data_IF_243485102161
#
_entry.id   IF_243485102161
#
_cell.length_a   1.000
_cell.length_b   1.000
_cell.length_c   1.000
_cell.angle_alpha   90.00
_cell.angle_beta   90.00
_cell.angle_gamma   90.00
#
_symmetry.space_group_name_H-M   'P 1'
#
loop_
_entity.id
_entity.type
_entity.pdbx_description
1 polymer ?
#
# COMPACT_ATOMS: atom_id res chain seq x y z
N UNK A 1 -20.68 13.86 54.70
CA UNK A 1 -21.89 13.55 53.27
C UNK A 1 -20.84 13.45 51.76
N UNK A 2 -19.96 13.35 51.99
CA UNK A 2 -18.96 13.11 50.39
C UNK A 2 -19.67 13.92 49.27
N UNK A 3 -18.76 15.40 49.12
CA UNK A 3 -18.41 16.04 47.46
C UNK A 3 -18.08 14.76 47.20
N UNK A 4 -18.13 14.28 45.92
CA UNK A 4 -17.42 13.66 44.35
C UNK A 4 -18.59 14.33 43.32
N UNK A 5 -18.14 15.29 42.83
CA UNK A 5 -18.74 15.77 41.47
C UNK A 5 -17.68 15.08 41.07
N UNK A 6 -17.87 13.72 40.49
CA UNK A 6 -16.97 12.70 39.23
C UNK A 6 -17.52 13.90 38.09
N UNK A 7 -16.75 14.35 37.40
CA UNK A 7 -16.71 15.24 35.95
C UNK A 7 -17.11 13.37 35.14
N UNK A 8 -17.96 13.52 34.59
CA UNK A 8 -18.45 12.72 33.12
C UNK A 8 -16.99 12.45 32.27
N UNK A 9 -16.44 11.64 32.27
CA UNK A 9 -15.64 12.11 31.24
C UNK A 9 -16.33 11.54 30.17
N UNK A 10 -16.59 12.78 29.23
CA UNK A 10 -16.92 12.68 28.07
C UNK A 10 -16.14 11.40 26.93
N UNK A 11 -16.64 10.27 27.02
CA UNK A 11 -16.29 9.19 26.75
C UNK A 11 -16.88 9.72 24.82
N UNK A 12 -15.99 10.45 24.08
CA UNK A 12 -15.79 10.67 22.82
C UNK A 12 -15.48 9.28 22.40
N UNK A 13 -16.52 8.94 22.15
CA UNK A 13 -17.31 7.07 21.08
C UNK A 13 -16.50 7.79 19.74
N UNK A 14 -15.58 7.91 19.37
CA UNK A 14 -14.82 7.38 18.43
C UNK A 14 -15.73 6.93 17.65
N UNK A 15 -16.41 6.99 16.70
CA UNK A 15 -17.34 5.98 15.93
C UNK A 15 -15.84 5.00 15.53
N UNK A 16 -16.14 3.30 15.61
CA UNK A 16 -15.34 2.71 14.77
C UNK A 16 -15.28 3.02 13.08
N UNK A 17 -14.09 3.52 12.77
CA UNK A 17 -14.10 3.69 11.48
C UNK A 17 -14.16 2.51 10.90
N UNK A 18 -15.17 1.72 10.08
CA UNK A 18 -15.33 0.20 9.89
C UNK A 18 -14.35 -0.18 8.99
N UNK A 19 -13.67 -1.43 9.32
CA UNK A 19 -12.80 -1.67 8.97
C UNK A 19 -12.29 -1.07 7.20
N UNK A 20 -11.65 -0.41 7.53
CA UNK A 20 -10.65 0.60 6.03
C UNK A 20 -10.02 -0.60 5.51
N UNK A 21 -10.77 -0.86 4.63
CA UNK A 21 -9.91 -2.52 3.91
C UNK A 21 -8.52 -1.83 3.88
N UNK A 22 -7.49 -2.75 4.41
CA UNK A 22 -6.13 -2.61 4.43
C UNK A 22 -5.73 -2.56 2.79
N UNK A 23 -4.98 -1.53 2.12
CA UNK A 23 -4.38 -1.50 1.16
C UNK A 23 -3.75 -2.74 1.16
N UNK A 24 -3.93 -3.43 -0.14
CA UNK A 24 -2.92 -4.36 -0.87
C UNK A 24 -1.63 -4.20 -0.72
N UNK A 25 -0.75 -5.23 -0.01
CA UNK A 25 0.52 -4.68 -0.25
C UNK A 25 1.35 -4.97 -1.19
N UNK A 26 0.25 -5.36 -2.52
CA UNK A 26 0.93 -5.74 -3.91
C UNK A 26 0.28 -4.80 -4.78
N UNK A 27 0.97 -4.37 -5.70
CA UNK A 27 0.11 -3.70 -6.97
C UNK A 27 0.49 -4.35 -8.10
N UNK A 28 -0.23 -4.13 -9.01
CA UNK A 28 0.07 -4.45 -10.63
C UNK A 28 0.85 -3.73 -10.88
N UNK A 29 2.27 -4.20 -11.37
CA UNK A 29 3.39 -3.67 -12.02
C UNK A 29 3.72 -3.65 -13.29
N UNK A 30 3.89 -2.63 -14.34
CA UNK A 30 3.90 -2.61 -15.38
C UNK A 30 4.88 -3.57 -16.05
N UNK A 31 4.63 -4.15 -17.79
CA UNK A 31 5.31 -4.81 -18.52
C UNK A 31 5.70 -4.12 -19.75
N UNK A 32 6.61 -3.90 -19.89
CA UNK A 32 7.06 -2.76 -20.66
C UNK A 32 8.20 -3.34 -21.46
N UNK A 33 8.00 -3.11 -23.17
CA UNK A 33 8.93 -3.75 -23.71
C UNK A 33 10.46 -2.19 -23.56
N UNK A 34 11.41 -3.27 -24.08
CA UNK A 34 13.15 -2.32 -24.03
C UNK A 34 13.14 -2.59 -25.31
N UNK A 35 13.14 -1.14 -26.31
CA UNK A 35 13.78 -1.11 -27.89
C UNK A 35 15.22 -1.29 -27.81
N UNK A 36 15.65 -0.71 -26.56
CA UNK A 36 17.77 -0.78 -26.93
C UNK A 36 17.57 -2.43 -26.88
N UNK A 37 17.53 -3.13 -25.36
CA UNK A 37 17.34 -4.58 -25.36
C UNK A 37 17.02 -5.34 -26.28
N UNK A 38 15.76 -5.16 -27.15
CA UNK A 38 15.39 -6.25 -27.89
C UNK A 38 16.11 -5.75 -29.58
N UNK A 39 16.78 -4.40 -29.86
CA UNK A 39 17.62 -4.50 -31.04
C UNK A 39 18.79 -5.21 -30.43
N UNK A 40 19.42 -5.24 -29.29
CA UNK A 40 20.80 -5.89 -28.74
C UNK A 40 20.80 -7.45 -29.15
N UNK A 41 19.19 -7.95 -28.64
CA UNK A 41 19.08 -9.27 -28.66
C UNK A 41 18.84 -10.06 -30.20
N UNK A 42 18.53 -9.38 -30.90
CA UNK A 42 17.68 -9.63 -32.10
C UNK A 42 16.12 -10.15 -31.51
N UNK A 43 15.58 -9.81 -30.49
CA UNK A 43 14.34 -10.79 -30.21
C UNK A 43 13.59 -9.20 -29.77
N UNK A 44 12.03 -9.66 -29.11
CA UNK A 44 11.16 -8.92 -28.24
C UNK A 44 12.00 -9.13 -26.81
N UNK A 45 12.36 -8.13 -25.91
CA UNK A 45 12.51 -8.27 -24.93
C UNK A 45 11.28 -7.29 -24.02
N UNK A 46 10.58 -8.08 -22.93
CA UNK A 46 9.95 -7.45 -21.89
C UNK A 46 10.52 -6.86 -20.64
N UNK A 47 10.58 -6.05 -19.53
CA UNK A 47 10.62 -5.72 -18.97
C UNK A 47 9.92 -5.95 -17.53
N UNK A 48 9.51 -6.61 -16.67
CA UNK A 48 8.29 -6.56 -15.54
C UNK A 48 9.25 -5.70 -14.48
N UNK A 49 8.06 -4.55 -14.41
CA UNK A 49 8.83 -3.60 -13.10
C UNK A 49 8.63 -3.44 -11.70
N UNK A 50 9.53 -4.69 -11.12
CA UNK A 50 8.91 -5.27 -9.78
C UNK A 50 9.29 -4.12 -8.98
N UNK A 51 10.60 -3.24 -9.08
CA UNK A 51 11.09 -2.71 -8.37
C UNK A 51 9.86 -1.13 -8.09
N UNK A 52 8.59 -1.12 -8.58
CA UNK A 52 7.85 -0.52 -8.38
C UNK A 52 6.74 -0.95 -7.65
N UNK A 53 6.96 -1.99 -6.84
CA UNK A 53 5.95 -1.98 -5.32
C UNK A 53 6.66 -1.53 -4.58
N UNK A 54 5.12 -1.86 -3.46
CA UNK A 54 5.16 -0.70 -2.60
C UNK A 54 6.63 -0.57 -1.96
N UNK A 55 7.31 -1.94 -1.72
CA UNK A 55 8.11 -2.35 -0.70
C UNK A 55 9.60 -1.98 -1.41
N UNK A 56 9.59 -1.41 -2.87
CA UNK A 56 10.86 -1.33 -3.86
C UNK A 56 10.93 -2.44 -4.23
N UNK A 57 10.51 -3.85 -4.29
CA UNK A 57 11.38 -4.57 -4.92
C UNK A 57 10.04 -5.93 -4.86
N UNK A 58 9.93 -7.32 -5.75
CA UNK A 58 9.12 -8.53 -5.23
C UNK A 58 8.54 -8.38 -4.51
N UNK A 59 9.95 -8.29 -3.31
CA UNK A 59 9.09 -9.24 -2.20
C UNK A 59 8.28 -7.82 -1.24
N UNK A 60 7.63 -6.76 -1.69
CA UNK A 60 6.91 -6.17 -1.28
C UNK A 60 5.79 -7.40 -0.22
#
# INVERSE_FOLDING_TARGET
MGSYEEPMHEELHTRPLGPKSLPKPWRETPLIESEPLSRLAGCRIFLKLENLQPGGSFKS
#
